data_IF_519066163138
#
_entry.id   IF_519066163138
#
_cell.length_a   1.000
_cell.length_b   1.000
_cell.length_c   1.000
_cell.angle_alpha   90.00
_cell.angle_beta   90.00
_cell.angle_gamma   90.00
#
_symmetry.space_group_name_H-M   'P 1'
#
loop_
_entity.id
_entity.type
_entity.pdbx_description
1 polymer ?
#
# COMPACT_ATOMS: atom_id res chain seq x y z
N UNK A 1 22.04 9.51 24.27
CA UNK A 1 23.20 8.05 23.23
C UNK A 1 23.48 8.56 22.06
N UNK A 2 24.63 8.74 21.72
CA UNK A 2 24.95 9.68 20.35
C UNK A 2 26.08 8.48 19.12
N UNK A 3 24.91 8.83 18.25
CA UNK A 3 25.34 7.57 16.60
C UNK A 3 25.20 8.82 15.85
N UNK A 4 25.94 8.01 14.51
CA UNK A 4 26.02 9.27 13.38
C UNK A 4 24.54 8.92 12.76
N UNK A 5 24.05 7.67 12.51
CA UNK A 5 22.90 7.51 11.20
C UNK A 5 22.29 6.59 11.79
N UNK A 6 20.93 5.97 11.44
CA UNK A 6 20.68 5.03 11.47
C UNK A 6 19.92 4.80 10.33
N UNK A 7 20.23 4.09 9.17
CA UNK A 7 19.35 3.55 8.43
C UNK A 7 19.19 2.52 7.72
N UNK A 8 18.11 2.31 6.69
CA UNK A 8 17.47 0.87 6.09
C UNK A 8 18.64 0.31 5.36
N UNK A 9 19.63 -0.72 5.62
CA UNK A 9 20.79 -1.55 4.89
C UNK A 9 19.68 -2.14 3.61
N UNK A 10 19.09 -2.87 3.40
CA UNK A 10 18.40 -3.71 2.80
C UNK A 10 16.84 -3.45 3.41
N UNK A 11 16.25 -5.05 2.44
CA UNK A 11 14.67 -5.28 2.87
C UNK A 11 14.44 -5.45 4.19
N UNK A 12 15.64 -6.40 4.74
CA UNK A 12 15.22 -6.99 5.83
C UNK A 12 16.18 -6.47 7.07
N UNK A 13 16.95 -5.38 6.61
CA UNK A 13 18.06 -4.69 8.13
C UNK A 13 18.28 -3.66 7.92
N UNK A 14 18.30 -3.30 9.31
CA UNK A 14 18.66 -2.11 9.67
C UNK A 14 20.03 -1.62 10.11
N UNK A 15 20.80 -0.54 9.77
CA UNK A 15 22.21 -0.72 10.15
C UNK A 15 22.26 0.96 11.30
N UNK A 16 22.81 0.35 12.38
CA UNK A 16 23.44 1.90 12.75
C UNK A 16 24.72 1.73 12.60
N UNK A 17 25.29 3.41 12.39
CA UNK A 17 26.68 3.50 12.12
C UNK A 17 27.44 4.22 13.27
N UNK A 18 28.59 4.11 13.29
CA UNK A 18 29.53 5.22 14.55
C UNK A 18 28.97 5.42 15.70
N UNK A 19 28.37 4.33 16.50
CA UNK A 19 28.21 4.82 18.00
C UNK A 19 29.25 5.10 18.59
N UNK A 20 29.36 6.31 19.31
CA UNK A 20 30.52 6.85 20.66
C UNK A 20 30.94 5.45 21.16
N UNK A 21 32.01 5.48 21.37
CA UNK A 21 32.67 4.11 22.45
C UNK A 21 32.25 3.90 23.39
N UNK A 22 31.90 5.19 24.13
CA UNK A 22 31.70 5.34 25.76
C UNK A 22 30.34 5.15 25.54
N UNK A 23 29.26 5.26 24.54
CA UNK A 23 28.31 4.84 24.78
C UNK A 23 27.79 3.19 24.20
N UNK A 24 28.67 2.56 23.67
CA UNK A 24 27.93 1.24 22.91
C UNK A 24 27.21 0.25 23.87
N UNK A 25 27.81 0.29 25.40
CA UNK A 25 26.89 -0.12 25.96
C UNK A 25 25.64 -0.37 26.25
N UNK A 26 25.27 1.15 26.25
CA UNK A 26 23.91 1.41 26.55
C UNK A 26 23.22 1.40 25.20
N UNK A 27 24.23 1.75 23.89
CA UNK A 27 23.18 1.57 22.47
C UNK A 27 22.42 -0.41 22.60
N UNK A 28 23.41 -0.92 23.15
CA UNK A 28 23.74 -2.16 22.65
C UNK A 28 22.32 -3.18 23.73
N UNK A 29 22.39 -2.28 24.96
CA UNK A 29 21.50 -2.77 26.02
C UNK A 29 20.00 -2.36 25.48
N UNK A 30 19.49 -0.79 25.01
CA UNK A 30 18.22 -0.35 24.26
C UNK A 30 18.62 -1.16 23.13
N UNK A 31 18.91 -1.81 22.17
CA UNK A 31 18.53 -2.87 21.44
C UNK A 31 17.92 -4.03 21.67
N UNK A 32 19.13 -5.03 22.59
CA UNK A 32 18.47 -6.06 23.36
C UNK A 32 17.41 -5.67 24.02
N UNK A 33 16.65 -4.77 24.70
CA UNK A 33 15.72 -4.62 25.25
C UNK A 33 14.30 -4.12 24.33
N UNK A 34 14.39 -3.37 23.37
CA UNK A 34 13.53 -2.87 22.09
C UNK A 34 12.97 -3.35 21.11
N UNK A 35 14.15 -4.17 20.94
CA UNK A 35 14.07 -4.89 19.17
C UNK A 35 14.83 -6.04 19.46
N UNK A 36 13.73 -6.83 20.70
CA UNK A 36 14.06 -8.62 20.84
C UNK A 36 13.53 -9.57 19.49
N UNK A 37 13.04 -9.11 18.73
CA UNK A 37 12.72 -9.74 17.53
C UNK A 37 13.67 -9.73 16.68
N UNK A 38 14.95 -9.03 16.66
CA UNK A 38 15.97 -8.89 15.80
C UNK A 38 17.54 -9.29 16.02
N UNK A 39 18.17 -10.24 15.39
CA UNK A 39 19.45 -10.43 15.74
C UNK A 39 20.40 -9.12 15.44
N UNK A 40 21.25 -8.51 16.61
CA UNK A 40 22.39 -7.59 16.26
C UNK A 40 23.91 -8.45 16.15
N UNK A 41 24.09 -8.08 14.53
CA UNK A 41 25.36 -8.26 14.42
C UNK A 41 26.43 -7.11 14.52
N UNK A 42 27.64 -7.13 13.97
CA UNK A 42 28.17 -5.94 13.76
C UNK A 42 28.61 -5.69 12.50
N UNK A 43 28.65 -4.61 11.76
CA UNK A 43 28.43 -4.07 10.41
C UNK A 43 29.82 -4.29 9.96
N UNK A 44 29.64 -5.07 8.81
CA UNK A 44 31.23 -5.35 8.22
C UNK A 44 32.14 -4.15 7.66
N UNK A 45 32.75 -3.89 8.06
CA UNK A 45 34.29 -2.97 7.71
C UNK A 45 34.32 -0.94 8.42
N UNK A 46 32.98 -1.47 9.23
CA UNK A 46 32.42 -0.23 9.49
C UNK A 46 32.40 -0.01 11.26
N UNK A 47 33.41 0.29 11.85
CA UNK A 47 33.82 0.27 13.25
C UNK A 47 32.73 0.75 14.51
N UNK A 48 32.33 0.42 15.07
CA UNK A 48 31.55 0.35 16.48
C UNK A 48 30.18 0.78 15.65
N UNK A 49 29.71 -0.20 14.99
CA UNK A 49 28.47 -0.37 13.68
C UNK A 49 27.67 -1.48 14.14
N UNK A 50 26.21 -1.30 13.87
CA UNK A 50 25.64 -2.76 14.26
C UNK A 50 24.83 -3.24 12.80
N UNK A 51 24.73 -3.98 12.86
CA UNK A 51 23.20 -4.47 11.56
C UNK A 51 22.23 -5.19 12.23
N UNK A 52 21.23 -5.11 12.16
CA UNK A 52 20.13 -5.56 13.27
C UNK A 52 19.44 -6.26 12.02
N UNK A 53 19.07 -7.84 11.73
CA UNK A 53 18.71 -8.46 11.10
C UNK A 53 17.16 -9.14 11.68
N UNK A 54 15.88 -9.50 11.41
CA UNK A 54 14.99 -9.74 11.97
C UNK A 54 15.49 -11.40 12.08
N UNK A 55 14.95 -11.32 13.36
CA UNK A 55 15.44 -13.49 13.36
C UNK A 55 14.44 -14.44 12.23
N UNK A 56 15.05 -15.50 11.63
CA UNK A 56 14.36 -16.28 11.17
C UNK A 56 13.32 -16.89 11.70
N UNK A 57 12.47 -17.27 13.06
CA UNK A 57 11.45 -17.80 13.40
C UNK A 57 10.35 -16.26 13.20
N UNK A 58 10.64 -15.27 13.57
CA UNK A 58 10.23 -13.88 13.44
C UNK A 58 9.75 -13.19 12.10
N UNK A 59 10.68 -13.18 11.06
CA UNK A 59 10.42 -13.53 10.08
C UNK A 59 9.67 -14.39 9.21
N UNK A 60 9.88 -15.50 9.63
CA UNK A 60 9.13 -16.84 8.96
C UNK A 60 7.37 -16.19 9.19
N UNK A 61 7.19 -16.28 10.57
CA UNK A 61 5.73 -15.79 11.39
C UNK A 61 4.73 -14.75 10.61
N UNK A 62 5.97 -13.28 10.25
CA UNK A 62 5.35 -11.90 9.34
C UNK A 62 4.93 -12.52 8.42
N UNK A 63 5.71 -13.77 7.30
CA UNK A 63 5.09 -13.92 6.53
C UNK A 63 4.27 -15.00 6.26
N UNK A 64 3.95 -15.81 7.41
CA UNK A 64 2.81 -16.89 7.22
C UNK A 64 1.82 -15.88 7.56
N UNK A 65 1.51 -14.89 8.76
CA UNK A 65 0.76 -13.77 8.89
C UNK A 65 -0.06 -13.29 7.52
N UNK A 66 1.29 -12.63 6.63
CA UNK A 66 0.80 -12.05 5.63
C UNK A 66 0.24 -12.68 4.56
N UNK A 67 0.31 -13.91 4.86
CA UNK A 67 -0.40 -14.80 3.72
C UNK A 67 -1.64 -15.05 4.33
N UNK A 68 -2.26 -15.23 5.17
CA UNK A 68 -3.29 -15.03 6.17
C UNK A 68 -3.98 -13.58 6.00
N UNK A 69 -3.20 -13.11 5.84
CA UNK A 69 -4.28 -11.55 6.28
C UNK A 69 -4.44 -11.35 4.26
N UNK A 70 -3.84 -11.97 3.65
CA UNK A 70 -3.93 -11.55 1.86
C UNK A 70 -5.04 -12.69 1.55
N UNK A 71 -5.24 -14.18 1.96
CA UNK A 71 -6.24 -14.79 2.34
C UNK A 71 -7.62 -14.28 2.19
N UNK A 72 -7.55 -13.74 3.65
CA UNK A 72 -8.89 -12.76 4.42
C UNK A 72 -9.11 -11.37 3.04
N UNK A 73 -7.76 -10.55 2.61
CA UNK A 73 -8.19 -9.76 1.81
C UNK A 73 -8.66 -10.19 0.54
N UNK A 74 -8.46 -11.26 -0.54
CA UNK A 74 -9.02 -11.64 -1.37
C UNK A 74 -10.03 -12.03 -0.99
N UNK A 75 -11.00 -12.65 -0.34
CA UNK A 75 -11.81 -13.91 -0.06
C UNK A 75 -13.22 -12.19 0.43
N UNK A 76 -12.72 -11.18 1.04
CA UNK A 76 -13.08 -10.63 1.04
C UNK A 76 -13.44 -9.30 -0.10
N UNK A 77 -12.90 -9.40 -1.09
CA UNK A 77 -12.58 -8.61 -2.47
C UNK A 77 -13.73 -9.59 -3.40
N UNK A 78 -13.30 -11.25 -3.28
CA UNK A 78 -14.03 -11.74 -4.04
C UNK A 78 -15.36 -12.10 -3.86
N UNK A 79 -15.78 -12.16 -2.36
CA UNK A 79 -17.61 -11.86 -1.99
C UNK A 79 -18.31 -10.79 -1.98
N UNK A 80 -17.10 -9.72 -2.38
CA UNK A 80 -18.26 -8.15 -2.95
C UNK A 80 -18.70 -7.91 -4.40
N UNK A 81 -17.67 -9.00 -5.20
CA UNK A 81 -17.88 -9.21 -6.49
C UNK A 81 -19.67 -9.92 -6.47
N UNK A 82 -19.74 -11.04 -5.89
CA UNK A 82 -20.67 -11.75 -6.40
C UNK A 82 -20.33 -13.13 -6.68
N UNK A 83 -19.10 -13.54 -6.99
CA UNK A 83 -18.85 -15.29 -7.12
C UNK A 83 -19.10 -16.12 -6.10
N UNK A 84 -19.51 -17.02 -6.61
CA UNK A 84 -20.32 -18.17 -5.59
C UNK A 84 -19.58 -18.90 -5.64
N UNK A 85 -19.02 -20.02 -4.46
CA UNK A 85 -18.27 -21.04 -4.46
C UNK A 85 -16.96 -21.15 -4.62
N UNK A 86 -16.37 -19.43 -4.33
CA UNK A 86 -14.38 -19.60 -4.72
C UNK A 86 -14.02 -19.82 -3.46
N UNK A 87 -12.74 -21.00 -3.81
CA UNK A 87 -11.81 -21.86 -3.15
C UNK A 87 -10.39 -20.65 -3.15
N UNK A 88 -10.35 -20.40 -2.14
CA UNK A 88 -9.23 -19.31 -1.66
C UNK A 88 -8.18 -20.10 -0.42
N UNK A 89 -6.95 -20.37 -0.65
CA UNK A 89 -6.13 -21.07 0.33
C UNK A 89 -5.18 -21.38 0.44
N UNK A 90 -4.20 -21.29 1.01
CA UNK A 90 -2.88 -21.97 0.82
C UNK A 90 -2.30 -22.98 0.03
N UNK A 91 -1.25 -22.87 -0.63
CA UNK A 91 -0.93 -23.99 -1.88
C UNK A 91 0.50 -23.92 -1.44
N UNK A 92 0.58 -25.25 -2.06
CA UNK A 92 2.29 -25.63 -2.28
C UNK A 92 2.91 -25.85 -0.65
N UNK A 93 4.46 -25.92 -0.43
CA UNK A 93 5.18 -25.96 0.85
C UNK A 93 5.17 -24.71 1.12
N UNK A 94 4.98 -24.42 2.77
CA UNK A 94 4.60 -23.82 3.87
C UNK A 94 6.07 -22.22 3.63
N UNK A 95 7.30 -22.41 2.88
CA UNK A 95 7.78 -21.83 3.07
C UNK A 95 7.81 -21.16 1.45
N UNK A 96 7.39 -21.42 0.42
CA UNK A 96 6.43 -20.55 -0.72
C UNK A 96 5.91 -19.71 -0.75
N UNK A 97 4.84 -20.01 0.51
CA UNK A 97 3.97 -18.82 0.52
C UNK A 97 3.00 -18.14 -0.41
N UNK A 98 2.53 -19.50 -1.15
CA UNK A 98 1.53 -19.26 -2.36
C UNK A 98 0.02 -19.57 -2.07
N UNK A 99 -0.53 -18.62 -2.96
CA UNK A 99 -2.54 -18.59 -2.54
C UNK A 99 -2.97 -19.29 -3.64
N UNK A 100 -3.57 -20.70 -3.75
CA UNK A 100 -4.29 -21.18 -4.81
C UNK A 100 -5.82 -20.31 -4.69
N UNK A 101 -6.03 -19.55 -5.93
CA UNK A 101 -7.64 -18.92 -6.07
C UNK A 101 -7.83 -19.49 -7.18
N UNK A 102 -9.35 -20.09 -6.68
CA UNK A 102 -10.40 -20.66 -7.61
C UNK A 102 -11.79 -19.82 -8.01
N UNK A 103 -12.24 -19.48 -8.92
CA UNK A 103 -13.50 -18.50 -8.92
C UNK A 103 -14.62 -19.18 -10.54
N UNK A 104 -15.07 -19.96 -9.78
CA UNK A 104 -16.25 -20.47 -10.66
C UNK A 104 -17.50 -19.31 -11.08
N UNK A 105 -17.66 -19.02 -12.44
CA UNK A 105 -18.37 -18.79 -13.11
C UNK A 105 -18.33 -16.93 -13.18
N UNK A 106 -16.80 -16.70 -13.51
CA UNK A 106 -16.60 -14.80 -13.54
C UNK A 106 -16.48 -14.79 -14.95
N UNK A 107 -17.53 -13.78 -15.44
CA UNK A 107 -17.25 -13.09 -16.61
C UNK A 107 -16.38 -12.31 -17.21
N UNK A 108 -15.69 -11.52 -16.38
CA UNK A 108 -14.67 -11.11 -16.24
C UNK A 108 -13.42 -11.18 -15.83
N UNK A 109 -12.68 -12.74 -16.20
CA UNK A 109 -11.40 -12.72 -15.53
C UNK A 109 -10.00 -11.92 -15.22
N UNK A 110 -10.17 -10.61 -16.10
CA UNK A 110 -9.57 -9.62 -16.43
C UNK A 110 -9.56 -8.53 -14.96
N UNK A 111 -10.58 -8.25 -14.99
CA UNK A 111 -11.06 -7.35 -14.22
C UNK A 111 -11.21 -7.77 -12.99
N UNK A 112 -11.89 -8.91 -12.48
CA UNK A 112 -11.43 -10.19 -11.06
C UNK A 112 -9.76 -9.94 -10.91
N UNK A 113 -9.18 -10.29 -11.47
CA UNK A 113 -7.38 -10.29 -11.29
C UNK A 113 -6.97 -8.28 -11.23
N UNK A 114 -7.38 -7.78 -11.34
CA UNK A 114 -7.09 -6.33 -11.17
C UNK A 114 -7.54 -6.34 -9.99
N UNK A 115 -8.50 -6.39 -9.43
CA UNK A 115 -8.92 -6.26 -8.31
C UNK A 115 -8.38 -6.78 -6.90
N UNK A 116 -8.48 -8.08 -7.43
CA UNK A 116 -7.64 -9.12 -6.66
C UNK A 116 -6.01 -8.53 -6.39
N UNK A 117 -5.34 -8.17 -7.26
CA UNK A 117 -4.05 -7.80 -7.27
C UNK A 117 -3.34 -6.45 -6.72
N UNK A 118 -4.65 -5.37 -6.71
CA UNK A 118 -4.20 -4.06 -6.39
C UNK A 118 -4.09 -4.18 -4.73
N UNK A 119 -2.94 -3.82 -4.22
CA UNK A 119 -2.51 -3.28 -3.12
C UNK A 119 -3.20 -2.05 -2.47
N UNK A 120 -4.04 -1.32 -2.73
CA UNK A 120 -5.08 -0.87 -2.29
C UNK A 120 -4.52 0.27 -1.14
N UNK A 121 -3.42 0.39 -1.29
CA UNK A 121 -2.59 1.13 -0.31
C UNK A 121 -3.06 2.48 -0.12
N UNK A 122 -3.71 2.94 0.75
CA UNK A 122 -4.28 4.53 0.80
C UNK A 122 -3.34 4.66 1.51
N UNK A 123 -2.94 6.29 1.75
CA UNK A 123 -2.15 6.83 2.46
C UNK A 123 -2.39 8.47 1.64
N UNK A 124 -2.89 9.28 3.33
CA UNK A 124 -3.13 10.81 3.04
C UNK A 124 -2.06 11.22 3.79
N UNK A 125 -1.18 12.04 2.47
CA UNK A 125 0.09 12.89 2.85
C UNK A 125 0.10 13.92 2.78
N UNK A 126 1.04 15.08 3.56
CA UNK A 126 0.87 16.21 3.32
C UNK A 126 1.78 16.90 2.62
N UNK A 127 1.91 17.63 1.80
CA UNK A 127 2.58 18.73 0.98
C UNK A 127 2.65 20.20 1.35
N UNK A 128 3.86 20.15 1.93
CA UNK A 128 4.10 21.48 2.35
C UNK A 128 4.25 22.46 1.04
N UNK A 129 4.59 23.96 1.06
CA UNK A 129 4.72 24.83 0.28
C UNK A 129 6.02 24.70 -0.18
N UNK A 130 6.13 24.95 -1.72
CA UNK A 130 7.48 24.71 -2.54
C UNK A 130 7.85 23.48 -2.66
N UNK A 131 7.00 22.61 -2.27
CA UNK A 131 7.48 20.72 -2.43
C UNK A 131 6.33 20.37 -3.24
N UNK A 132 6.37 21.07 -4.50
CA UNK A 132 5.53 20.07 -6.02
C UNK A 132 4.43 21.48 -6.65
N UNK A 133 3.22 21.24 -7.43
CA UNK A 133 4.06 20.36 -8.57
C UNK A 133 5.63 21.26 -9.26
N UNK A 134 6.31 19.41 -9.14
CA UNK A 134 7.69 19.69 -10.60
C UNK A 134 7.12 18.65 -11.42
N UNK A 135 8.01 19.04 -12.86
CA UNK A 135 7.90 18.77 -14.45
C UNK A 135 8.67 17.40 -14.33
N UNK A 136 9.36 16.77 -13.42
CA UNK A 136 9.65 15.64 -13.65
C UNK A 136 10.67 15.71 -12.28
N UNK A 137 10.50 14.41 -12.02
CA UNK A 137 11.45 13.85 -11.05
C UNK A 137 13.03 14.31 -11.09
N UNK A 138 13.68 14.69 -11.93
CA UNK A 138 14.96 15.24 -11.95
C UNK A 138 14.75 16.69 -11.77
N UNK A 139 14.30 17.51 -12.25
CA UNK A 139 13.87 18.92 -11.72
C UNK A 139 13.57 18.86 -10.41
N UNK A 140 12.66 18.23 -9.53
CA UNK A 140 12.53 18.07 -8.22
C UNK A 140 13.67 17.09 -7.56
N UNK A 141 14.62 16.38 -7.97
CA UNK A 141 16.02 16.05 -7.35
C UNK A 141 17.24 17.28 -6.98
N UNK A 142 17.21 18.06 -8.27
CA UNK A 142 17.87 18.85 -8.88
C UNK A 142 17.83 20.24 -7.83
N UNK A 143 17.09 20.46 -7.23
CA UNK A 143 16.77 21.62 -6.71
C UNK A 143 17.10 21.27 -4.73
N UNK A 144 17.44 19.86 -4.77
CA UNK A 144 17.81 18.99 -3.27
C UNK A 144 19.13 18.65 -3.73
N UNK A 145 20.36 18.93 -4.35
CA UNK A 145 21.30 18.16 -4.77
C UNK A 145 21.22 16.99 -5.06
N UNK A 146 20.20 16.54 -5.89
CA UNK A 146 19.97 15.12 -6.14
C UNK A 146 19.12 13.90 -5.24
N UNK A 147 18.91 14.09 -3.87
CA UNK A 147 18.35 13.60 -2.72
C UNK A 147 17.50 14.03 -2.55
N UNK A 148 16.51 13.42 -1.68
CA UNK A 148 14.96 13.58 -1.41
C UNK A 148 15.40 14.28 0.10
N UNK A 149 14.75 15.70 0.85
CA UNK A 149 14.46 16.08 1.81
C UNK A 149 14.70 15.12 2.97
N UNK A 150 15.11 15.73 4.15
CA UNK A 150 15.08 14.10 5.31
C UNK A 150 13.56 14.76 5.68
N UNK A 151 12.77 13.23 5.81
CA UNK A 151 11.50 13.12 6.24
C UNK A 151 10.45 13.13 4.99
N UNK A 152 11.03 13.47 3.74
CA UNK A 152 9.52 13.35 2.48
C UNK A 152 10.32 12.17 1.28
N UNK A 153 9.88 12.11 0.38
CA UNK A 153 9.76 10.88 -0.38
C UNK A 153 8.89 11.69 -1.36
N UNK A 154 9.46 11.10 -2.84
CA UNK A 154 9.66 11.87 -3.95
C UNK A 154 8.27 11.13 -4.74
N UNK A 155 6.99 11.34 -5.10
CA UNK A 155 5.77 10.60 -5.80
C UNK A 155 5.20 11.14 -7.23
N UNK A 156 5.19 10.17 -8.32
CA UNK A 156 4.26 10.47 -9.26
C UNK A 156 2.99 11.16 -9.28
N UNK A 157 2.41 12.28 -9.76
CA UNK A 157 1.16 12.79 -9.92
C UNK A 157 0.67 12.19 -11.48
N UNK A 158 0.08 11.44 -11.96
CA UNK A 158 -0.51 10.66 -12.92
C UNK A 158 -1.68 11.77 -13.84
N UNK A 159 -1.39 12.80 -14.33
CA UNK A 159 -2.98 13.35 -15.01
C UNK A 159 -3.20 12.22 -16.03
N UNK A 160 -4.34 11.52 -16.15
CA UNK A 160 -4.86 10.67 -17.52
C UNK A 160 -5.13 11.61 -18.39
N UNK A 161 -5.06 12.73 -18.73
CA UNK A 161 -4.82 13.11 -20.46
C UNK A 161 -4.01 13.27 -21.58
N UNK A 162 -3.60 12.48 -21.76
CA UNK A 162 -2.90 12.21 -22.86
C UNK A 162 -1.79 12.41 -23.71
N UNK A 163 -1.73 13.66 -22.21
CA UNK A 163 -0.10 14.15 -22.57
C UNK A 163 0.99 13.80 -21.56
N UNK A 164 1.85 13.42 -22.14
CA UNK A 164 3.44 12.70 -21.07
C UNK A 164 3.75 13.58 -19.78
N UNK A 165 3.19 14.61 -19.21
CA UNK A 165 3.51 15.02 -18.10
C UNK A 165 3.15 14.80 -16.75
N UNK A 166 4.22 13.28 -15.96
CA UNK A 166 4.23 13.55 -15.19
C UNK A 166 4.52 14.75 -13.96
N UNK A 167 3.72 14.79 -12.98
CA UNK A 167 3.80 16.33 -12.17
C UNK A 167 4.52 15.10 -10.94
N UNK A 168 5.47 15.83 -10.54
CA UNK A 168 6.24 15.22 -8.88
C UNK A 168 6.36 15.90 -7.83
N UNK A 169 5.48 15.35 -6.71
CA UNK A 169 5.48 16.28 -4.90
C UNK A 169 6.60 15.46 -4.19
N UNK A 170 7.20 16.22 -3.45
CA UNK A 170 7.79 16.15 -2.52
C UNK A 170 6.63 16.19 -1.11
N UNK A 171 6.25 14.70 -0.65
CA UNK A 171 5.46 14.36 0.35
C UNK A 171 6.06 14.35 1.70
N UNK A 172 4.74 14.41 2.60
CA UNK A 172 5.85 12.93 4.22
C UNK A 172 6.17 12.49 4.14
N UNK A 173 6.90 11.52 4.36
CA UNK A 173 7.46 10.21 4.19
C UNK A 173 6.09 9.44 4.94
N UNK A 174 6.15 9.70 6.42
CA UNK A 174 5.13 9.24 7.03
C UNK A 174 3.44 9.52 6.82
N UNK A 175 2.71 8.70 6.50
CA UNK A 175 1.12 9.26 6.32
C UNK A 175 0.55 9.60 7.39
N UNK A 176 -0.28 10.52 7.18
CA UNK A 176 -1.14 11.30 8.08
C UNK A 176 -1.94 10.08 8.59
N UNK A 177 -2.77 9.16 7.52
CA UNK A 177 -4.08 8.72 7.80
C UNK A 177 -4.11 7.36 6.40
N UNK A 178 -4.57 6.42 6.91
CA UNK A 178 -3.89 5.36 6.34
C UNK A 178 -5.52 4.89 5.60
N UNK A 179 -5.31 3.47 4.63
CA UNK A 179 -6.29 2.35 4.41
C UNK A 179 -7.36 1.92 6.12
N UNK A 180 -6.10 1.84 6.83
CA UNK A 180 -6.59 1.15 7.72
C UNK A 180 -7.48 2.04 8.72
N UNK A 181 -7.68 3.35 8.69
CA UNK A 181 -8.51 4.28 9.40
C UNK A 181 -9.64 4.87 8.40
N UNK A 182 -9.95 4.02 7.79
CA UNK A 182 -11.24 3.78 6.76
C UNK A 182 -12.17 2.99 7.46
N UNK A 183 -13.52 3.59 7.65
CA UNK A 183 -14.65 2.67 7.86
C UNK A 183 -15.38 2.44 7.09
N UNK A 184 -15.66 3.01 6.18
CA UNK A 184 -16.34 3.11 4.83
C UNK A 184 -16.11 3.48 3.96
N UNK A 185 -15.65 3.02 2.38
CA UNK A 185 -15.64 3.84 0.71
C UNK A 185 -16.90 3.53 -0.27
N UNK A 186 -17.20 3.82 -0.89
CA UNK A 186 -18.65 4.18 -1.69
C UNK A 186 -18.28 4.92 -2.81
N UNK A 187 -18.76 4.53 -4.37
CA UNK A 187 -18.74 5.36 -5.35
C UNK A 187 -19.40 6.55 -5.34
N UNK A 188 -19.08 7.45 -5.81
CA UNK A 188 -19.80 8.72 -5.54
C UNK A 188 -19.10 10.04 -6.93
N UNK A 189 -19.60 10.89 -6.74
CA UNK A 189 -19.30 12.18 -8.02
C UNK A 189 -18.89 13.43 -7.33
N UNK A 190 -18.16 13.59 -7.76
CA UNK A 190 -17.62 15.28 -7.47
C UNK A 190 -18.49 16.14 -7.87
N UNK A 191 -17.79 17.51 -7.33
CA UNK A 191 -18.28 19.11 -7.66
C UNK A 191 -18.95 19.39 -8.94
N UNK A 192 -18.09 19.18 -9.96
CA UNK A 192 -17.95 18.31 -11.04
C UNK A 192 -18.82 17.15 -11.76
N UNK A 193 -19.69 16.43 -11.29
CA UNK A 193 -20.28 15.45 -11.70
C UNK A 193 -19.02 14.49 -12.24
N UNK A 194 -17.69 14.08 -12.22
CA UNK A 194 -17.27 13.17 -12.70
C UNK A 194 -17.19 12.10 -11.37
N UNK A 195 -17.05 11.01 -12.11
CA UNK A 195 -16.53 9.97 -10.89
C UNK A 195 -15.44 10.00 -9.95
N UNK A 196 -16.20 9.86 -8.60
CA UNK A 196 -14.95 9.87 -7.62
C UNK A 196 -15.70 8.61 -6.18
N UNK A 197 -14.62 8.26 -5.54
CA UNK A 197 -15.04 7.44 -4.36
C UNK A 197 -14.98 8.48 -2.64
N UNK A 198 -16.44 8.31 -2.39
CA UNK A 198 -16.70 8.85 -1.05
C UNK A 198 -16.02 8.23 0.09
N UNK A 199 -15.20 8.75 1.28
CA UNK A 199 -14.83 7.61 2.18
C UNK A 199 -15.16 8.50 3.91
N UNK A 200 -15.68 7.45 4.23
CA UNK A 200 -15.70 7.98 5.89
C UNK A 200 -14.52 7.49 6.68
N UNK A 201 -13.94 7.76 8.06
CA UNK A 201 -12.85 7.78 9.20
C UNK A 201 -13.35 6.79 10.06
N UNK A 202 -12.55 5.88 10.47
CA UNK A 202 -13.04 5.47 12.19
C UNK A 202 -12.85 6.43 13.01
N UNK A 203 -13.80 6.17 14.19
CA UNK A 203 -13.07 7.66 15.39
C UNK A 203 -11.83 7.84 15.67
N UNK A 204 -10.93 7.11 15.54
CA UNK A 204 -9.66 7.62 16.05
C UNK A 204 -9.36 7.98 14.57
N UNK A 205 -9.40 7.76 13.51
CA UNK A 205 -8.90 8.12 12.03
C UNK A 205 -9.28 9.52 12.57
N UNK A 206 -10.50 9.74 12.47
CA UNK A 206 -11.39 11.27 12.35
C UNK A 206 -10.70 12.30 13.63
N UNK A 207 -10.61 11.84 14.73
CA UNK A 207 -9.75 12.72 15.19
C UNK A 207 -8.63 13.20 14.97
N UNK A 208 -7.49 11.76 14.68
CA UNK A 208 -6.75 12.51 14.02
C UNK A 208 -6.52 13.37 12.93
N UNK A 209 -7.38 12.87 11.92
CA UNK A 209 -7.46 13.78 10.62
C UNK A 209 -8.19 15.13 10.91
N UNK A 210 -9.11 15.75 12.11
CA UNK A 210 -9.28 16.88 12.43
C UNK A 210 -8.27 17.83 12.73
N UNK A 211 -7.53 16.84 13.50
CA UNK A 211 -6.04 17.56 14.03
C UNK A 211 -5.41 17.99 13.06
N UNK A 212 -4.75 16.87 12.50
CA UNK A 212 -4.15 17.41 11.69
C UNK A 212 -4.87 18.72 9.48
N UNK A 213 -5.60 18.20 9.46
CA UNK A 213 -6.20 19.60 8.89
C UNK A 213 -6.43 20.72 9.59
N UNK A 214 -6.60 20.80 10.95
CA UNK A 214 -7.10 21.75 11.19
C UNK A 214 -5.27 22.96 11.44
N UNK A 215 -4.54 22.26 11.93
CA UNK A 215 -2.82 22.21 11.61
C UNK A 215 -2.44 22.46 10.85
N UNK A 216 -3.30 22.90 9.19
CA UNK A 216 -1.92 22.52 8.33
C UNK A 216 -3.29 23.39 6.83
N UNK A 217 -4.32 24.12 7.98
CA UNK A 217 -4.93 24.91 6.39
C UNK A 217 -3.99 25.49 5.91
N UNK A 218 -4.35 25.72 4.02
CA UNK A 218 -3.86 26.29 3.05
C UNK A 218 -2.70 25.18 2.70
N UNK A 219 -2.35 24.51 2.94
CA UNK A 219 -1.16 23.23 2.53
C UNK A 219 -2.21 22.15 1.82
N UNK A 220 -1.54 21.47 1.14
CA UNK A 220 -2.01 20.34 0.22
C UNK A 220 -2.13 19.37 1.01
N UNK A 221 -3.02 18.07 0.55
CA UNK A 221 -2.81 16.73 0.92
C UNK A 221 -3.19 15.83 -0.04
N UNK A 222 -1.81 15.69 -0.15
CA UNK A 222 -1.40 14.55 -1.47
C UNK A 222 -2.91 12.74 -1.05
N UNK A 223 -3.61 12.62 -2.02
CA UNK A 223 -4.07 11.51 -2.04
C UNK A 223 -3.19 10.74 -2.65
N UNK A 224 -2.53 9.62 -1.81
CA UNK A 224 -1.93 8.47 -2.54
C UNK A 224 -2.03 7.25 -2.75
N UNK A 225 -1.87 6.46 -3.70
CA UNK A 225 -2.50 5.01 -3.97
C UNK A 225 -1.65 4.39 -4.15
N UNK A 226 -1.31 3.55 -4.17
CA UNK A 226 0.07 2.47 -4.34
C UNK A 226 1.17 3.06 -4.74
N UNK A 227 1.71 3.93 -4.00
CA UNK A 227 2.61 5.07 -4.28
C UNK A 227 2.66 6.37 -5.38
N UNK A 228 1.43 6.00 -6.13
CA UNK A 228 1.09 7.55 -6.81
C UNK A 228 0.23 8.39 -6.40
N UNK A 229 0.04 9.10 -6.79
CA UNK A 229 -0.63 10.44 -6.39
C UNK A 229 -1.93 10.81 -7.07
N UNK A 230 -3.48 10.52 -6.75
CA UNK A 230 -4.31 10.83 -7.41
C UNK A 230 -4.89 12.50 -7.82
N UNK A 231 -4.42 12.71 -6.33
CA UNK A 231 -5.13 14.08 -6.70
C UNK A 231 -4.30 14.83 -5.03
N UNK A 232 -3.81 16.20 -5.07
CA UNK A 232 -3.30 17.10 -4.06
C UNK A 232 -4.23 18.50 -3.51
N UNK A 233 -5.48 18.38 -3.17
CA UNK A 233 -6.44 19.14 -3.17
C UNK A 233 -5.76 19.89 -1.90
N UNK A 234 -5.95 21.50 -2.09
CA UNK A 234 -5.44 22.14 -0.70
C UNK A 234 -6.80 22.20 0.13
N UNK A 235 -6.13 21.76 1.50
CA UNK A 235 -6.75 21.89 3.01
C UNK A 235 -7.66 23.20 2.78
N UNK A 236 -8.86 23.40 2.80
CA UNK A 236 -9.35 25.27 2.85
C UNK A 236 -9.88 25.06 4.39
N UNK A 237 -10.23 23.89 5.38
CA UNK A 237 -10.91 24.38 6.23
C UNK A 237 -10.61 22.70 7.36
N UNK A 238 -10.99 22.81 8.53
CA UNK A 238 -10.89 21.56 9.34
C UNK A 238 -11.63 20.43 8.58
N UNK A 239 -11.57 18.98 8.23
CA UNK A 239 -12.00 17.97 7.98
C UNK A 239 -12.10 17.07 9.37
N UNK A 240 -13.11 16.79 9.34
CA UNK A 240 -13.63 15.57 10.85
C UNK A 240 -13.34 14.06 10.24
N UNK A 241 -14.65 13.56 9.56
CA UNK A 241 -14.53 12.12 9.52
C UNK A 241 -14.72 11.51 8.13
N UNK A 242 -15.11 12.80 6.91
CA UNK A 242 -15.30 12.44 6.08
C UNK A 242 -14.24 12.91 4.53
N UNK A 243 -13.79 12.52 3.61
CA UNK A 243 -13.39 12.95 2.54
C UNK A 243 -13.51 12.45 1.00
N UNK A 244 -13.35 12.50 -0.09
CA UNK A 244 -13.47 12.27 -0.97
C UNK A 244 -12.13 12.35 -1.89
N UNK A 245 -12.04 11.04 -2.68
CA UNK A 245 -11.23 10.65 -3.48
C UNK A 245 -11.11 11.33 -4.69
N UNK A 246 -10.56 12.41 -5.60
CA UNK A 246 -10.94 12.75 -7.05
C UNK A 246 -9.88 12.67 -8.03
N UNK A 247 -9.99 12.42 -9.29
CA UNK A 247 -9.33 11.97 -10.37
C UNK A 247 -10.30 11.49 -11.11
N UNK A 248 -9.33 11.29 -12.17
CA UNK A 248 -9.92 11.35 -13.84
C UNK A 248 -10.27 9.57 -14.03
N UNK A 249 -11.55 9.02 -13.02
CA UNK A 249 -12.00 7.62 -12.69
C UNK A 249 -13.19 7.61 -13.43
N UNK A 250 -13.15 6.68 -14.25
CA UNK A 250 -14.31 6.61 -14.95
C UNK A 250 -15.11 5.68 -13.72
N UNK A 251 -16.53 5.63 -14.00
CA UNK A 251 -17.67 4.77 -12.94
C UNK A 251 -17.17 3.65 -12.69
N UNK A 252 -16.81 2.83 -13.16
CA UNK A 252 -16.06 1.12 -12.99
C UNK A 252 -15.28 1.63 -12.64
N UNK A 253 -13.96 2.14 -12.49
CA UNK A 253 -12.99 2.57 -11.38
C UNK A 253 -13.17 2.98 -10.20
N UNK A 254 -13.91 3.73 -10.28
CA UNK A 254 -14.00 4.41 -9.25
C UNK A 254 -14.90 3.51 -7.72
N UNK A 255 -15.80 2.57 -8.99
CA UNK A 255 -16.53 0.88 -8.10
C UNK A 255 -15.46 0.07 -7.69
N UNK A 256 -14.89 -0.03 -8.59
CA UNK A 256 -13.64 -1.08 -8.19
C UNK A 256 -12.56 -0.60 -7.43
N UNK A 257 -12.53 0.61 -7.21
CA UNK A 257 -11.39 1.34 -6.40
C UNK A 257 -12.03 1.58 -5.02
N UNK A 258 -13.27 1.49 -4.62
CA UNK A 258 -14.48 2.09 -3.49
C UNK A 258 -14.70 0.41 -2.80
N UNK A 259 -15.02 -0.60 -3.61
CA UNK A 259 -14.64 -1.80 -3.19
C UNK A 259 -12.95 -2.87 -2.54
N UNK A 260 -12.16 -2.07 -3.17
CA UNK A 260 -10.87 -2.54 -2.59
C UNK A 260 -10.34 -1.79 -1.45
N UNK A 261 -10.97 -0.55 -1.66
CA UNK A 261 -10.28 0.29 -0.66
C UNK A 261 -11.58 -0.40 0.66
N UNK A 262 -12.60 -1.27 0.52
CA UNK A 262 -13.65 -1.34 1.63
C UNK A 262 -13.27 -2.31 1.84
N UNK A 263 -12.36 -3.29 0.76
CA UNK A 263 -12.02 -5.30 1.31
C UNK A 263 -10.73 -4.60 2.36
N UNK A 264 -9.74 -3.58 2.37
CA UNK A 264 -8.76 -3.38 3.24
C UNK A 264 -7.82 -3.50 1.73
N UNK A 265 -6.34 -3.09 2.34
CA UNK A 265 -5.12 -2.95 1.59
C UNK A 265 -4.45 -4.50 1.80
N UNK A 266 -3.81 -5.06 0.93
CA UNK A 266 -3.02 -6.03 0.85
C UNK A 266 -1.89 -5.61 1.45
N UNK A 267 -1.01 -6.89 2.80
CA UNK A 267 -0.52 -6.65 3.36
C UNK A 267 0.79 -6.74 2.40
N UNK A 268 0.95 -7.11 1.59
CA UNK A 268 2.56 -7.14 0.45
C UNK A 268 1.62 -7.50 -1.01
N UNK A 269 2.78 -6.92 -1.96
CA UNK A 269 2.14 -7.33 -3.21
C UNK A 269 2.28 -9.24 -3.70
N UNK A 270 1.15 -9.06 -4.97
CA UNK A 270 0.54 -10.08 -5.04
C UNK A 270 1.53 -10.48 -6.58
N UNK A 271 2.44 -11.54 -7.32
CA UNK A 271 2.45 -11.93 -8.13
C UNK A 271 1.64 -13.24 -9.15
N UNK A 272 1.28 -13.62 -10.11
CA UNK A 272 0.76 -14.51 -10.52
C UNK A 272 1.50 -15.61 -11.18
N UNK A 273 1.74 -16.31 -10.75
CA UNK A 273 2.77 -17.77 -10.94
C UNK A 273 2.52 -18.64 -11.95
N UNK A 274 1.22 -18.87 -12.02
CA UNK A 274 0.55 -19.69 -13.02
C UNK A 274 -1.20 -19.61 -12.92
N UNK A 275 -2.15 -19.57 -14.60
CA UNK A 275 -3.07 -19.18 -14.55
C UNK A 275 -3.61 -20.38 -15.06
N UNK A 276 -4.85 -20.54 -14.64
CA UNK A 276 -5.74 -21.28 -15.93
C UNK A 276 -7.13 -21.25 -16.28
N UNK A 277 -7.45 -20.91 -16.88
CA UNK A 277 -9.31 -20.55 -17.55
C UNK A 277 -9.47 -21.67 -18.09
N UNK A 278 -10.58 -22.18 -18.06
CA UNK A 278 -11.28 -23.48 -17.92
C UNK A 278 -12.71 -22.89 -18.91
N UNK A 279 -12.99 -22.48 -20.05
CA UNK A 279 -13.61 -21.99 -20.85
C UNK A 279 -15.31 -22.77 -20.99
N UNK A 280 -16.54 -22.53 -20.80
CA UNK A 280 -17.82 -23.24 -21.14
C UNK A 280 -17.86 -24.40 -21.75
N UNK A 281 -17.16 -24.11 -22.98
CA UNK A 281 -17.08 -24.94 -23.83
C UNK A 281 -16.81 -26.39 -23.53
N UNK A 282 -15.65 -26.71 -22.41
CA UNK A 282 -14.83 -28.03 -22.04
C UNK A 282 -16.38 -28.29 -20.93
N UNK A 283 -16.92 -27.62 -20.37
CA UNK A 283 -18.25 -28.25 -19.67
C UNK A 283 -19.32 -28.85 -20.24
N UNK A 284 -19.68 -28.41 -21.88
CA UNK A 284 -20.80 -29.03 -22.73
C UNK A 284 -20.31 -29.86 -23.18
N UNK A 285 -19.11 -30.23 -23.69
CA UNK A 285 -18.37 -31.56 -24.70
C UNK A 285 -18.62 -32.63 -23.61
N UNK A 286 -18.46 -32.55 -22.11
CA UNK A 286 -18.55 -33.50 -20.93
C UNK A 286 -19.80 -33.71 -20.81
N UNK A 287 -20.49 -32.70 -20.86
CA UNK A 287 -22.31 -33.06 -21.04
C UNK A 287 -22.75 -34.13 -21.98
N UNK A 288 -22.51 -33.26 -23.22
CA UNK A 288 -22.94 -33.74 -24.77
C UNK A 288 -22.15 -35.69 -24.66
N UNK A 289 -21.08 -36.16 -24.29
CA UNK A 289 -20.12 -37.10 -23.98
C UNK A 289 -20.57 -37.98 -23.28
N UNK A 290 -21.73 -37.55 -22.05
CA UNK A 290 -22.06 -38.25 -20.82
C UNK A 290 -23.34 -38.60 -21.47
N UNK A 291 -24.38 -37.65 -21.79
CA UNK A 291 -25.46 -38.27 -22.49
C UNK A 291 -25.48 -39.10 -23.45
N UNK A 292 -24.44 -39.37 -24.52
CA UNK A 292 -24.22 -40.08 -25.44
C UNK A 292 -24.08 -41.75 -24.90
N UNK A 293 -23.32 -41.47 -23.86
CA UNK A 293 -22.67 -43.07 -23.26
C UNK A 293 -23.93 -43.75 -22.21
N UNK A 294 -25.17 -42.74 -22.21
CA UNK A 294 -25.98 -43.50 -21.50
C UNK A 294 -26.75 -43.68 -22.51
#
# INVERSE_FOLDING_TARGET
ISFSDVRKHDLDHIEIREVDPKNTSDVRAAIDESFQSWDRGDLPGVPNSYLLGLKPSVEKQIRSGSVQQAIQTIRNRVDQLGVTEPVIQEHGPADEYQILVQLPGVDDPSRVKDIIKSTALLELKLVEPGFGPFPSRQAALSQYNGVAPEGKELLPHVRETGQSSEEWYFVNKVASITGRDLRTAQPSTDEFGKAAVSFNLTSDGAARFEKITGENIGKQLAIVLDGKIQSAPAIRSTIRDSGQITGNFTLERATDLALTLRSGALPASITYLEERTVGASLGNDSIFQGIVAS
#
